data_IF_727828871701
#
_entry.id   IF_727828871701
#
_cell.length_a   1.000
_cell.length_b   1.000
_cell.length_c   1.000
_cell.angle_alpha   90.00
_cell.angle_beta   90.00
_cell.angle_gamma   90.00
#
_symmetry.space_group_name_H-M   'P 1'
#
loop_
_entity.id
_entity.type
_entity.pdbx_description
1 polymer ?
#
# COMPACT_ATOMS: atom_id res chain seq x y z
N UNK A 1 -9.46 -10.02 -6.18
CA UNK A 1 -9.81 -9.43 -5.47
C UNK A 1 -8.96 -10.95 -4.67
N UNK A 2 -8.54 -11.96 -4.88
CA UNK A 2 -7.85 -13.10 -4.36
C UNK A 2 -6.39 -12.16 -3.76
N UNK A 3 -5.75 -11.75 -4.32
CA UNK A 3 -4.51 -11.19 -4.28
C UNK A 3 -4.49 -10.72 -3.26
N UNK A 4 -5.49 -9.16 -3.00
CA UNK A 4 -5.31 -8.79 -1.48
C UNK A 4 -5.34 -9.66 -0.50
N UNK A 5 -6.01 -10.85 -0.28
CA UNK A 5 -5.69 -12.06 0.65
C UNK A 5 -4.39 -12.45 0.69
N UNK A 6 -3.84 -12.28 -0.43
CA UNK A 6 -2.46 -13.48 -0.81
C UNK A 6 -1.53 -12.39 -0.04
N UNK A 7 -1.52 -11.55 -0.43
CA UNK A 7 -0.40 -10.16 -0.46
C UNK A 7 -0.75 -9.44 2.02
N UNK A 8 -2.03 -10.52 2.34
CA UNK A 8 -2.05 -9.90 3.59
C UNK A 8 -2.40 -10.62 4.70
N UNK A 9 -2.75 -11.74 4.63
CA UNK A 9 -3.83 -12.53 4.59
C UNK A 9 -4.71 -12.59 5.21
N UNK A 10 -5.69 -13.11 6.27
CA UNK A 10 -7.07 -13.07 6.06
C UNK A 10 -7.20 -12.21 7.27
N UNK A 11 -8.45 -10.92 6.64
CA UNK A 11 -9.11 -9.98 7.90
C UNK A 11 -9.36 -11.07 9.32
N UNK A 12 -9.22 -10.08 10.38
CA UNK A 12 -9.99 -10.49 11.85
C UNK A 12 -11.29 -11.54 11.81
N UNK A 13 -11.28 -12.15 12.71
CA UNK A 13 -12.48 -12.79 12.68
C UNK A 13 -13.84 -12.26 13.01
N UNK A 14 -13.22 -10.71 14.43
CA UNK A 14 -14.23 -10.39 14.86
C UNK A 14 -14.84 -9.15 13.53
N UNK A 15 -13.40 -8.98 12.76
CA UNK A 15 -14.27 -8.01 11.08
C UNK A 15 -14.47 -8.67 10.68
N UNK A 16 -14.18 -9.66 10.31
CA UNK A 16 -15.61 -10.73 9.39
C UNK A 16 -16.87 -10.55 9.79
N UNK A 17 -17.07 -10.79 11.16
CA UNK A 17 -18.34 -10.77 11.84
C UNK A 17 -19.08 -9.76 11.80
N UNK A 18 -18.52 -8.82 11.80
CA UNK A 18 -19.21 -7.61 11.36
C UNK A 18 -19.29 -6.75 9.91
N UNK A 19 -18.98 -7.75 8.88
CA UNK A 19 -19.36 -7.00 7.28
C UNK A 19 -20.65 -7.55 6.96
N UNK A 20 -21.12 -6.46 6.32
CA UNK A 20 -22.00 -6.79 5.80
C UNK A 20 -22.21 -7.40 4.07
N UNK A 21 -21.16 -7.57 3.68
CA UNK A 21 -20.99 -8.15 2.43
C UNK A 21 -19.80 -9.63 2.39
N UNK A 22 -20.08 -10.30 3.60
CA UNK A 22 -19.05 -11.36 3.95
C UNK A 22 -19.50 -12.48 3.64
N UNK A 23 -20.86 -12.70 3.44
CA UNK A 23 -21.39 -13.84 2.79
C UNK A 23 -20.65 -13.75 1.49
N UNK A 24 -20.42 -13.06 0.26
CA UNK A 24 -20.29 -12.99 -0.44
C UNK A 24 -18.92 -13.79 -1.07
N UNK A 25 -17.79 -13.50 0.01
CA UNK A 25 -16.31 -14.37 -0.48
C UNK A 25 -16.17 -15.35 0.81
N UNK A 26 -16.58 -15.44 1.76
CA UNK A 26 -16.36 -16.22 3.02
C UNK A 26 -17.98 -16.95 3.45
N UNK A 27 -17.37 -18.33 4.07
CA UNK A 27 -18.16 -18.86 4.68
C UNK A 27 -18.02 -19.25 6.36
N UNK A 28 -18.93 -19.01 7.23
CA UNK A 28 -18.83 -19.65 8.76
C UNK A 28 -18.84 -20.86 8.70
N UNK A 29 -17.26 -21.65 8.95
CA UNK A 29 -17.13 -22.77 8.94
C UNK A 29 -17.39 -23.47 10.45
N UNK A 30 -18.57 -24.07 10.78
CA UNK A 30 -18.98 -24.29 11.73
C UNK A 30 -18.33 -25.87 12.79
N UNK A 31 -17.37 -26.43 11.75
CA UNK A 31 -16.36 -27.20 12.70
C UNK A 31 -15.46 -26.33 13.83
N UNK A 32 -14.98 -25.66 12.76
CA UNK A 32 -14.03 -25.07 13.40
C UNK A 32 -13.94 -23.45 14.07
N UNK A 33 -15.94 -23.23 13.99
CA UNK A 33 -16.38 -22.02 14.87
C UNK A 33 -15.12 -20.41 13.83
N UNK A 34 -15.02 -20.80 12.95
CA UNK A 34 -14.59 -19.61 12.16
C UNK A 34 -14.71 -19.42 10.59
N UNK A 35 -14.78 -18.24 10.62
CA UNK A 35 -14.73 -17.94 8.66
C UNK A 35 -13.32 -18.17 7.70
N UNK A 36 -14.00 -18.89 7.09
CA UNK A 36 -12.76 -19.16 5.80
C UNK A 36 -13.43 -18.52 5.01
N UNK A 37 -12.70 -18.61 3.72
CA UNK A 37 -12.59 -18.40 2.25
C UNK A 37 -13.55 -18.98 1.24
N UNK A 38 -14.21 -18.54 0.35
CA UNK A 38 -14.65 -19.68 -0.72
C UNK A 38 -13.86 -20.10 -1.64
N UNK A 39 -13.92 -21.82 -1.48
CA UNK A 39 -13.08 -22.29 -2.52
C UNK A 39 -13.77 -21.85 -3.73
N UNK A 40 -13.16 -22.07 -5.13
CA UNK A 40 -13.61 -21.51 -6.47
C UNK A 40 -14.75 -22.38 -6.66
N UNK A 41 -15.27 -23.53 -6.64
CA UNK A 41 -16.40 -24.36 -6.55
C UNK A 41 -17.79 -23.94 -5.77
N UNK A 42 -17.27 -23.04 -4.79
CA UNK A 42 -18.25 -22.52 -3.56
C UNK A 42 -18.68 -21.37 -4.16
N UNK A 43 -18.59 -20.40 -5.48
CA UNK A 43 -18.84 -19.10 -6.07
C UNK A 43 -19.94 -19.91 -7.23
N UNK A 44 -20.94 -20.00 -6.66
CA UNK A 44 -22.13 -20.49 -7.51
C UNK A 44 -22.34 -19.11 -8.61
N UNK A 45 -21.80 -17.64 -8.11
CA UNK A 45 -22.55 -17.00 -9.04
C UNK A 45 -20.79 -16.01 -10.06
N UNK A 46 -20.81 -16.97 -10.77
CA UNK A 46 -19.28 -16.28 -11.88
C UNK A 46 -19.73 -14.89 -12.64
N UNK A 47 -18.88 -14.37 -11.27
CA UNK A 47 -18.43 -12.79 -12.07
C UNK A 47 -16.93 -13.59 -12.85
N UNK A 48 -16.59 -14.12 -13.46
CA UNK A 48 -15.39 -14.28 -14.38
C UNK A 48 -15.35 -12.50 -15.00
N UNK A 49 -14.12 -11.55 -14.25
CA UNK A 49 -14.15 -10.62 -15.64
C UNK A 49 -12.75 -11.33 -15.89
N UNK A 50 -12.88 -11.67 -17.17
CA UNK A 50 -11.35 -12.22 -18.19
C UNK A 50 -10.86 -10.26 -18.48
N UNK A 51 -9.71 -10.12 -17.49
CA UNK A 51 -8.96 -9.24 -17.47
C UNK A 51 -7.61 -9.77 -17.93
N UNK A 52 -7.34 -9.38 -18.98
CA UNK A 52 -5.95 -9.75 -19.13
C UNK A 52 -4.89 -9.18 -17.98
N UNK A 53 -4.68 -9.72 -17.18
CA UNK A 53 -3.93 -9.12 -16.26
C UNK A 53 -2.71 -9.58 -16.19
N UNK A 54 -1.63 -8.43 -16.89
CA UNK A 54 0.01 -8.62 -16.38
C UNK A 54 -0.04 -8.74 -15.01
N UNK A 55 -0.23 -10.26 -14.24
CA UNK A 55 -0.24 -10.24 -13.22
C UNK A 55 1.43 -10.39 -12.82
N UNK A 56 2.03 -9.17 -12.18
CA UNK A 56 3.04 -9.11 -11.47
C UNK A 56 2.58 -9.95 -10.17
N UNK A 57 2.75 -11.70 -10.38
CA UNK A 57 2.81 -12.22 -9.14
C UNK A 57 3.50 -11.50 -7.93
N UNK A 58 3.08 -11.02 -7.35
CA UNK A 58 3.23 -10.83 -5.94
C UNK A 58 2.66 -11.09 -4.81
N UNK A 59 3.18 -11.97 -4.21
CA UNK A 59 3.28 -13.01 -2.90
C UNK A 59 3.16 -12.27 -2.07
N UNK A 60 3.71 -11.24 -1.60
CA UNK A 60 4.66 -9.86 -0.61
C UNK A 60 4.18 -8.80 -1.29
N UNK A 61 4.08 -7.89 -0.58
CA UNK A 61 4.81 -6.40 -0.52
C UNK A 61 6.34 -6.53 -0.33
N UNK A 62 6.71 -7.00 0.70
CA UNK A 62 7.92 -7.47 0.29
C UNK A 62 8.69 -7.22 -0.80
N UNK A 63 7.90 -8.13 -1.40
CA UNK A 63 8.54 -8.78 -3.13
C UNK A 63 8.98 -7.54 -4.10
N UNK A 64 8.26 -6.06 -3.71
CA UNK A 64 9.16 -4.91 -4.49
C UNK A 64 10.24 -5.03 -4.01
N UNK A 65 11.20 -5.62 -3.52
CA UNK A 65 12.47 -5.22 -2.91
C UNK A 65 13.24 -6.27 -3.32
N UNK A 66 12.96 -7.20 -4.12
CA UNK A 66 13.28 -8.20 -5.18
C UNK A 66 12.99 -8.12 -6.30
N UNK A 67 12.05 -7.25 -7.00
CA UNK A 67 11.73 -7.54 -8.55
C UNK A 67 12.50 -6.09 -9.29
N UNK A 68 13.40 -6.02 -8.25
CA UNK A 68 14.54 -4.96 -9.42
C UNK A 68 16.37 -5.39 -8.69
N UNK A 69 16.76 -6.21 -8.75
CA UNK A 69 17.83 -6.64 -8.27
C UNK A 69 19.13 -5.98 -8.43
N UNK A 70 18.58 -4.60 -9.83
CA UNK A 70 19.82 -4.41 -10.50
C UNK A 70 20.07 -2.73 -9.43
N UNK A 71 19.15 -2.70 -8.28
CA UNK A 71 19.23 -1.06 -7.79
C UNK A 71 21.05 -1.28 -6.50
N UNK A 72 21.63 -1.22 -7.40
CA UNK A 72 23.50 -0.74 -7.12
C UNK A 72 23.39 0.53 -6.02
N UNK A 73 22.68 1.61 -6.02
CA UNK A 73 22.79 2.66 -5.13
C UNK A 73 22.25 2.25 -4.01
N UNK A 74 22.91 2.51 -2.87
CA UNK A 74 22.68 1.90 -1.30
C UNK A 74 21.18 3.41 -1.29
N UNK A 75 21.45 4.52 -1.75
CA UNK A 75 20.48 5.78 -1.77
C UNK A 75 19.01 5.12 -1.97
N UNK A 76 19.20 4.47 -3.02
CA UNK A 76 17.73 4.06 -3.91
C UNK A 76 17.19 2.73 -2.91
N UNK A 77 18.46 1.81 -2.60
CA UNK A 77 17.49 0.60 -1.63
C UNK A 77 17.01 1.47 -0.55
N UNK A 78 17.75 2.38 0.11
CA UNK A 78 16.91 3.35 1.43
C UNK A 78 15.70 3.69 1.19
N UNK A 79 15.62 4.27 -0.31
CA UNK A 79 14.22 4.58 -0.44
C UNK A 79 13.13 4.18 -1.13
N UNK A 80 13.31 2.93 -1.73
CA UNK A 80 12.62 1.65 -1.80
C UNK A 80 12.24 1.05 -0.18
N UNK A 81 13.11 0.51 0.81
CA UNK A 81 12.95 0.08 2.13
C UNK A 81 11.98 1.41 2.70
N UNK A 82 11.95 2.66 2.55
CA UNK A 82 11.20 3.72 3.15
C UNK A 82 9.60 3.81 2.32
N UNK A 83 9.42 3.46 1.23
CA UNK A 83 8.83 2.76 0.27
C UNK A 83 7.60 1.89 1.04
N UNK A 84 8.50 0.60 0.65
CA UNK A 84 7.46 -0.21 1.00
C UNK A 84 7.37 -0.40 2.62
N UNK A 85 7.68 0.21 3.51
CA UNK A 85 7.14 0.42 4.59
C UNK A 85 5.99 0.97 4.99
N UNK A 86 5.84 2.49 3.97
CA UNK A 86 5.11 3.05 3.83
C UNK A 86 3.46 2.33 3.35
N UNK A 87 3.71 1.55 2.46
CA UNK A 87 3.30 1.01 1.36
C UNK A 87 2.44 -0.71 2.25
N UNK A 88 2.96 -1.19 3.13
CA UNK A 88 2.48 -2.00 4.47
C UNK A 88 1.72 -1.30 5.39
N UNK A 89 2.14 -0.18 6.19
CA UNK A 89 1.57 0.55 6.58
C UNK A 89 0.15 1.07 6.22
N UNK A 90 0.01 1.61 4.80
CA UNK A 90 -1.41 1.71 4.47
C UNK A 90 -1.85 0.80 3.89
N UNK A 91 -1.53 -0.22 3.85
CA UNK A 91 -2.93 -1.25 3.29
C UNK A 91 -2.68 -2.51 4.73
N UNK A 92 -2.28 -1.56 5.62
CA UNK A 92 -2.40 -3.04 7.22
C UNK A 92 -4.14 -3.59 6.81
N UNK A 93 -4.50 -4.66 7.07
CA UNK A 93 -5.97 -4.78 7.12
C UNK A 93 -6.65 -4.70 8.26
N UNK A 94 -6.02 -4.82 9.43
CA UNK A 94 -6.68 -3.99 10.95
C UNK A 94 -6.74 -2.52 10.73
N UNK A 95 -8.15 -1.34 10.25
CA UNK A 95 -8.48 -0.30 10.58
C UNK A 95 -7.97 0.59 11.46
N UNK A 96 -8.05 -0.17 12.88
CA UNK A 96 -6.94 0.30 13.76
C UNK A 96 -5.79 0.67 13.83
N UNK A 97 -4.96 -0.29 13.26
CA UNK A 97 -3.48 -0.47 12.96
C UNK A 97 -3.05 0.22 11.67
N UNK A 98 -4.31 0.71 10.69
CA UNK A 98 -4.06 1.10 9.68
C UNK A 98 -3.31 2.54 9.77
N UNK A 99 -2.30 3.07 9.13
CA UNK A 99 -1.91 4.40 9.60
C UNK A 99 -2.67 5.33 9.22
N UNK A 100 -2.84 6.87 9.73
CA UNK A 100 -3.37 7.66 9.24
C UNK A 100 -3.23 8.53 8.57
N UNK A 101 -3.72 9.76 7.45
CA UNK A 101 -3.62 10.51 7.05
C UNK A 101 -2.17 11.60 7.11
N UNK A 102 -2.50 12.00 8.45
CA UNK A 102 -1.58 12.60 9.12
C UNK A 102 -0.04 12.08 9.59
N UNK A 103 -0.14 10.53 9.80
CA UNK A 103 0.96 9.91 10.02
C UNK A 103 1.62 9.40 8.93
N UNK A 104 0.96 9.26 7.70
CA UNK A 104 1.40 9.14 6.59
C UNK A 104 2.01 10.31 5.89
N UNK A 105 1.31 11.46 6.33
CA UNK A 105 2.50 12.51 6.02
C UNK A 105 3.46 12.95 6.54
N UNK A 106 3.76 12.27 7.84
CA UNK A 106 4.78 12.44 8.51
C UNK A 106 6.03 11.15 8.58
N UNK A 107 5.64 10.34 7.34
CA UNK A 107 6.43 9.49 6.94
C UNK A 107 7.71 9.84 6.51
N UNK A 108 9.06 8.94 7.07
CA UNK A 108 10.05 9.27 6.90
C UNK A 108 10.27 9.03 4.74
N UNK A 109 9.23 8.55 4.15
CA UNK A 109 9.39 8.31 2.12
C UNK A 109 8.79 9.85 2.18
N UNK A 110 7.43 10.04 2.72
CA UNK A 110 7.19 11.20 2.33
C UNK A 110 7.93 12.62 3.24
N UNK A 111 8.75 12.17 3.71
CA UNK A 111 9.17 13.78 4.43
C UNK A 111 10.64 13.88 3.85
N UNK A 112 10.91 13.06 2.93
CA UNK A 112 12.27 12.47 2.64
C UNK A 112 13.33 12.75 3.69
N UNK A 113 13.59 12.27 5.14
CA UNK A 113 14.01 12.45 6.18
C UNK A 113 15.28 11.14 5.99
N UNK A 114 15.32 10.01 5.20
CA UNK A 114 15.99 9.07 5.00
C UNK A 114 17.16 9.37 4.13
N UNK A 115 16.79 10.28 3.37
CA UNK A 115 18.16 10.89 2.09
C UNK A 115 18.45 11.97 2.75
N UNK A 116 20.26 11.82 2.56
CA UNK A 116 21.02 13.23 3.38
C UNK A 116 20.37 14.30 2.18
N UNK A 117 19.80 15.56 2.51
CA UNK A 117 19.87 16.57 1.93
C UNK A 117 20.63 17.58 0.82
N UNK A 118 21.60 17.45 1.41
CA UNK A 118 23.09 18.06 1.15
C UNK A 118 23.97 16.75 0.06
N UNK A 119 23.16 15.88 -0.54
CA UNK A 119 24.30 14.72 -1.37
C UNK A 119 24.71 15.02 -2.50
N UNK A 120 25.48 14.61 -2.78
CA UNK A 120 26.14 14.78 -4.61
C UNK A 120 25.93 13.76 -4.75
N UNK A 121 24.76 12.62 -4.35
CA UNK A 121 24.79 11.42 -5.42
C UNK A 121 23.35 11.91 -6.41
N UNK A 122 23.66 11.61 -7.31
CA UNK A 122 22.72 11.63 -8.60
C UNK A 122 21.25 10.95 -8.29
N UNK A 123 21.34 9.99 -7.54
CA UNK A 123 19.70 9.63 -7.30
C UNK A 123 19.22 10.51 -6.38
N UNK A 124 20.08 10.47 -4.93
CA UNK A 124 19.71 11.67 -4.16
C UNK A 124 19.01 13.13 -4.72
N UNK A 125 19.48 13.77 -5.70
CA UNK A 125 19.11 14.93 -6.10
C UNK A 125 17.70 14.19 -7.00
N UNK A 126 17.82 13.59 -7.96
CA UNK A 126 16.38 12.99 -8.68
C UNK A 126 15.23 12.97 -7.62
N UNK A 127 15.21 12.25 -6.66
CA UNK A 127 14.80 12.03 -5.57
C UNK A 127 14.02 12.85 -5.10
N UNK A 128 14.53 13.76 -4.30
CA UNK A 128 14.33 15.47 -4.19
C UNK A 128 13.18 16.26 -4.97
N UNK A 129 13.95 16.18 -6.71
CA UNK A 129 13.52 16.83 -7.35
C UNK A 129 12.02 16.62 -7.57
N UNK A 130 11.49 15.11 -8.20
CA UNK A 130 10.52 14.58 -7.81
C UNK A 130 9.48 14.79 -6.91
N UNK A 131 9.53 14.96 -5.61
CA UNK A 131 9.31 14.63 -4.45
C UNK A 131 8.88 16.25 -4.28
N UNK A 132 9.78 17.68 -5.01
CA UNK A 132 9.28 19.09 -4.66
C UNK A 132 7.89 19.03 -5.72
N UNK A 133 7.82 18.48 -6.66
CA UNK A 133 6.60 18.89 -7.51
C UNK A 133 5.24 18.54 -6.48
N UNK A 134 5.25 17.58 -5.21
CA UNK A 134 4.22 17.89 -4.81
C UNK A 134 4.36 18.95 -3.37
N UNK A 135 5.11 19.52 -3.50
CA UNK A 135 4.82 20.64 -2.41
C UNK A 135 4.62 22.18 -2.40
N UNK A 136 5.10 22.51 -3.89
CA UNK A 136 4.19 23.99 -4.79
C UNK A 136 3.15 23.90 -4.61
N UNK A 137 2.00 22.96 -4.97
CA UNK A 137 0.51 23.36 -4.97
C UNK A 137 -0.10 24.04 -4.01
N UNK A 138 0.36 23.39 -2.98
CA UNK A 138 0.30 23.79 -1.62
C UNK A 138 0.43 25.72 -0.93
N UNK A 139 1.98 25.89 -1.95
CA UNK A 139 1.69 27.21 -1.28
C UNK A 139 1.18 27.97 -2.32
N UNK A 140 1.18 27.74 -3.46
CA UNK A 140 0.26 28.80 -4.70
C UNK A 140 -1.52 28.55 -4.04
N UNK A 141 -2.26 27.91 -3.24
CA UNK A 141 -3.47 27.78 -3.11
C UNK A 141 -4.00 28.74 -1.37
N UNK A 142 -2.47 29.05 -0.86
CA UNK A 142 -2.68 30.10 0.08
C UNK A 142 -2.14 31.61 0.06
N UNK A 143 -2.14 32.17 -1.47
CA UNK A 143 -2.28 33.50 -1.71
C UNK A 143 -3.95 33.78 -1.90
N UNK A 144 -4.57 34.22 -0.72
CA UNK A 144 -5.68 34.72 -1.19
C UNK A 144 -5.44 37.18 -1.87
N UNK A 145 -5.88 37.04 -2.83
CA UNK A 145 -5.14 38.19 -3.31
C UNK A 145 -5.85 38.83 -2.62
N UNK A 146 -5.41 40.12 -1.66
CA UNK A 146 -5.98 40.66 -0.69
C UNK A 146 -6.76 41.80 -1.62
N UNK A 147 -8.20 41.59 -1.64
CA UNK A 147 -9.15 42.82 -2.39
C UNK A 147 -8.73 44.02 -1.64
N UNK A 148 -8.48 45.37 -2.12
CA UNK A 148 -8.67 46.64 -1.41
C UNK A 148 -9.76 47.04 -2.68
#
# INVERSE_FOLDING_TARGET
MRQIFKLHGLPDQDLLGKGTKVDRFFIFDQSNQTWRFKTPQEYTETIIIDGDHHDIALDSIDDFLTINPEIQDPFELEDLQAFVDLLKKMFTVNPSERITPEEALNHRFITMSHLPPTSNNSYVISAYEKMKVYRMEKEELSISPDFN
#
